data_IF_016497562771
#
_entry.id   IF_016497562771
#
_cell.length_a   1.000
_cell.length_b   1.000
_cell.length_c   1.000
_cell.angle_alpha   90.00
_cell.angle_beta   90.00
_cell.angle_gamma   90.00
#
_symmetry.space_group_name_H-M   'P 1'
#
loop_
_entity.id
_entity.type
_entity.pdbx_description
1 polymer ?
#
# COMPACT_ATOMS: atom_id res chain seq x y z
N UNK A 1 14.71 14.07 2.59
CA UNK A 1 14.64 13.55 1.67
C UNK A 1 13.52 12.43 2.18
N UNK A 2 12.12 12.63 1.55
CA UNK A 2 10.82 11.65 1.97
C UNK A 2 10.87 11.19 0.82
N UNK A 3 11.57 9.67 1.47
CA UNK A 3 11.17 8.57 0.54
C UNK A 3 9.64 7.96 0.20
N UNK A 4 9.54 8.32 -0.78
CA UNK A 4 8.06 7.98 -1.65
C UNK A 4 7.71 6.21 -1.33
N UNK A 5 6.58 5.86 -1.23
CA UNK A 5 6.21 4.61 -1.22
C UNK A 5 6.56 4.03 -2.54
N UNK A 6 6.75 3.34 -2.78
CA UNK A 6 7.47 2.71 -4.50
C UNK A 6 7.09 1.17 -3.97
N UNK A 7 6.36 0.43 -5.59
CA UNK A 7 6.60 -0.97 -5.24
C UNK A 7 7.25 -1.72 -4.94
N UNK A 8 8.36 -1.92 -4.72
CA UNK A 8 9.23 -2.42 -4.15
C UNK A 8 9.04 -2.71 -2.29
N UNK A 9 8.84 -1.80 -1.94
CA UNK A 9 7.88 -1.28 -0.37
C UNK A 9 7.19 -2.79 0.29
N UNK A 10 7.14 -3.24 1.21
CA UNK A 10 6.66 -4.30 1.79
C UNK A 10 5.28 -3.42 2.40
N UNK A 11 4.14 -4.32 1.85
CA UNK A 11 2.81 -3.65 2.59
C UNK A 11 2.93 -3.09 3.73
N UNK A 12 3.39 -4.58 4.69
CA UNK A 12 3.06 -4.71 5.77
C UNK A 12 4.34 -3.29 6.53
N UNK A 13 5.39 -2.62 6.07
CA UNK A 13 6.17 -1.72 6.37
C UNK A 13 5.28 -0.37 5.81
N UNK A 14 4.77 -0.44 4.93
CA UNK A 14 4.30 1.02 4.54
C UNK A 14 3.03 1.16 5.76
N UNK A 15 2.21 -0.06 6.03
CA UNK A 15 0.92 0.23 6.62
C UNK A 15 1.57 0.92 8.50
N UNK A 16 2.76 -0.05 8.48
CA UNK A 16 3.29 0.35 9.75
C UNK A 16 3.60 1.63 9.93
N UNK A 17 4.50 1.92 9.07
CA UNK A 17 5.09 3.33 8.96
C UNK A 17 3.45 4.12 8.55
N UNK A 18 2.91 3.80 7.93
CA UNK A 18 1.79 5.03 7.61
C UNK A 18 0.76 4.27 7.61
N UNK A 19 -0.02 4.02 9.24
CA UNK A 19 -1.81 3.51 8.74
C UNK A 19 -2.52 4.07 8.53
N UNK A 20 -2.73 5.81 7.98
CA UNK A 20 -3.64 6.10 6.74
C UNK A 20 -3.48 5.27 5.98
N UNK A 21 -2.25 4.61 4.81
CA UNK A 21 -2.31 4.04 4.05
C UNK A 21 -3.32 2.94 3.93
N UNK A 22 -3.63 2.21 4.82
CA UNK A 22 -4.75 1.03 5.13
C UNK A 22 -5.86 1.22 4.39
N UNK A 23 -6.51 2.36 4.62
CA UNK A 23 -7.79 2.79 3.99
C UNK A 23 -7.69 2.67 2.52
N UNK A 24 -6.69 3.22 1.44
CA UNK A 24 -6.63 3.00 0.44
C UNK A 24 -6.24 1.44 -0.18
N UNK A 25 -5.66 0.88 0.66
CA UNK A 25 -5.43 -0.40 -0.11
C UNK A 25 -6.76 -1.28 -0.07
N UNK A 26 -7.46 -1.51 1.17
CA UNK A 26 -8.78 -1.79 1.21
C UNK A 26 -10.03 -0.73 0.13
N UNK A 27 -9.72 -0.08 0.07
CA UNK A 27 -10.55 0.97 -1.10
C UNK A 27 -10.33 0.28 -2.31
N UNK A 28 -9.09 -0.28 -2.70
CA UNK A 28 -8.66 -0.56 -3.92
C UNK A 28 -8.75 -2.31 -3.87
N UNK A 29 -9.80 -3.21 -2.98
CA UNK A 29 -10.01 -4.10 -3.32
C UNK A 29 -9.27 -5.31 -1.91
N UNK A 30 -8.26 -4.50 -1.18
CA UNK A 30 -7.79 -5.30 -0.05
C UNK A 30 -8.44 -6.17 1.20
N UNK A 31 -9.10 -7.38 0.74
CA UNK A 31 -9.95 -7.60 2.15
C UNK A 31 -9.17 -7.49 3.12
N UNK A 32 -10.54 -6.84 4.12
CA UNK A 32 -10.05 -6.01 5.51
C UNK A 32 -8.94 -7.45 6.16
N UNK A 33 -7.52 -6.98 6.54
CA UNK A 33 -7.15 -8.20 6.78
C UNK A 33 -7.52 -8.30 8.77
N UNK A 34 -8.21 -8.62 9.40
CA UNK A 34 -8.26 -8.88 10.76
C UNK A 34 -6.98 -9.11 11.58
N UNK A 35 -5.79 -9.46 10.79
CA UNK A 35 -4.79 -9.86 11.59
C UNK A 35 -3.27 -9.57 11.37
N UNK A 36 -2.39 -10.13 11.08
CA UNK A 36 -1.35 -9.91 10.39
C UNK A 36 -1.35 -9.60 9.17
N UNK A 37 -1.03 -8.51 8.92
CA UNK A 37 -0.66 -7.67 7.34
C UNK A 37 -0.03 -8.40 6.67
N UNK A 38 -0.16 -8.96 5.32
CA UNK A 38 0.72 -10.01 4.06
C UNK A 38 2.53 -8.76 4.15
N UNK A 39 3.36 -9.73 4.24
CA UNK A 39 4.53 -8.97 4.30
C UNK A 39 5.27 -8.96 2.62
N UNK A 40 4.52 -8.80 1.66
CA UNK A 40 4.58 -9.21 1.02
C UNK A 40 4.91 -7.97 0.28
N UNK A 41 5.25 -7.43 -1.38
CA UNK A 41 5.74 -6.34 -1.86
C UNK A 41 4.39 -5.74 -2.38
N UNK A 42 4.26 -4.41 -2.42
CA UNK A 42 2.86 -3.79 -2.94
C UNK A 42 3.17 -4.37 -4.45
N UNK A 43 3.87 -4.40 -5.32
CA UNK A 43 3.64 -5.17 -6.64
C UNK A 43 2.92 -6.37 -6.89
N UNK A 44 3.16 -7.37 -5.44
CA UNK A 44 2.68 -8.86 -5.45
C UNK A 44 1.52 -8.41 -5.15
N UNK A 45 0.82 -7.45 -4.46
CA UNK A 45 -0.49 -7.19 -3.86
C UNK A 45 -1.09 -6.94 -5.40
N UNK A 46 -0.40 -5.99 -6.19
CA UNK A 46 -1.30 -4.90 -6.88
C UNK A 46 -1.29 -6.48 -8.14
N UNK A 47 -0.72 -7.24 -8.63
CA UNK A 47 -0.64 -8.54 -9.66
C UNK A 47 -1.82 -9.50 -9.41
N UNK A 48 -1.47 -9.91 -7.95
CA UNK A 48 -2.81 -10.87 -7.36
C UNK A 48 -4.37 -10.38 -7.38
N UNK A 49 -4.26 -9.22 -6.92
CA UNK A 49 -5.64 -8.20 -6.85
C UNK A 49 -6.18 -7.80 -8.06
N UNK A 50 -5.37 -7.64 -9.45
CA UNK A 50 -5.38 -6.81 -10.54
C UNK A 50 -5.55 -5.35 -10.28
N UNK A 51 -5.06 -5.02 -9.01
CA UNK A 51 -4.97 -3.20 -8.75
C UNK A 51 -3.97 -2.74 -9.93
N UNK A 52 -4.32 -1.59 -10.22
CA UNK A 52 -3.55 -0.67 -10.71
C UNK A 52 -2.15 -0.30 -9.96
N UNK A 53 -1.39 -0.64 -9.90
CA UNK A 53 0.01 -0.32 -9.26
C UNK A 53 0.45 1.06 -8.97
N UNK A 54 0.26 2.16 -10.29
CA UNK A 54 0.54 3.48 -10.91
C UNK A 54 -0.64 4.42 -9.56
N UNK A 55 -1.78 4.15 -9.91
CA UNK A 55 -2.99 4.64 -8.92
C UNK A 55 -3.00 4.41 -7.42
N UNK A 56 -2.40 3.53 -7.20
CA UNK A 56 -2.44 2.78 -5.52
C UNK A 56 -1.07 3.61 -4.94
N UNK A 57 0.00 3.75 -5.73
CA UNK A 57 1.59 4.81 -5.48
C UNK A 57 1.19 5.63 -5.08
N UNK A 58 0.28 6.31 -6.01
CA UNK A 58 0.00 7.62 -5.87
C UNK A 58 -1.23 7.75 -4.98
N UNK A 59 -1.98 7.41 -4.30
CA UNK A 59 -2.85 7.28 -3.57
C UNK A 59 -2.22 6.88 -2.10
N UNK A 60 -1.18 6.09 -2.01
CA UNK A 60 -0.53 5.39 -1.13
C UNK A 60 0.59 7.23 -0.47
N UNK A 61 0.94 7.47 -1.60
CA UNK A 61 2.20 8.68 -1.66
C UNK A 61 1.31 10.05 -0.75
N UNK A 62 -0.08 10.44 -1.65
CA UNK A 62 -0.98 11.40 -1.10
C UNK A 62 -1.36 11.13 0.33
N UNK A 63 -1.80 9.62 0.55
CA UNK A 63 -2.28 9.54 1.91
C UNK A 63 -0.81 9.42 2.80
N UNK A 64 -0.15 8.96 2.27
CA UNK A 64 1.37 9.26 3.45
C UNK A 64 1.74 10.68 3.77
N UNK A 65 1.31 11.54 2.48
CA UNK A 65 1.44 12.91 2.83
C UNK A 65 3.08 13.59 2.47
N UNK A 66 3.51 12.55 1.07
CA UNK A 66 4.55 12.43 0.42
C UNK A 66 4.42 12.84 -1.06
N UNK A 67 3.35 13.35 -1.59
CA UNK A 67 2.97 14.06 -2.51
C UNK A 67 3.15 15.62 -2.65
#
# INVERSE_FOLDING_TARGET
MTEKITRKDKLNEVITKYPQTRDVFISHGMPKYPGRLPSETIEFFCRMHRVDILLLLEELNNAAGLA
#
